data_IF_942100457453
#
_entry.id   IF_942100457453
#
_cell.length_a   1.000
_cell.length_b   1.000
_cell.length_c   1.000
_cell.angle_alpha   90.00
_cell.angle_beta   90.00
_cell.angle_gamma   90.00
#
_symmetry.space_group_name_H-M   'P 1'
#
loop_
_entity.id
_entity.type
_entity.pdbx_description
1 polymer ?
#
# COMPACT_ATOMS: atom_id res chain seq x y z
N UNK A 1 96.67 -2.09 4.49
CA UNK A 1 96.82 -1.02 4.70
C UNK A 1 95.69 -0.76 3.95
N UNK A 2 94.68 0.24 4.45
CA UNK A 2 93.61 0.64 3.64
C UNK A 2 92.57 -0.35 3.75
N UNK A 3 91.65 -0.21 4.79
CA UNK A 3 90.38 0.75 5.54
C UNK A 3 88.95 0.94 4.72
N UNK A 4 88.08 0.15 4.84
CA UNK A 4 86.77 1.25 5.65
C UNK A 4 85.96 0.52 6.02
N UNK A 5 85.22 0.67 7.47
CA UNK A 5 84.47 1.46 7.45
C UNK A 5 82.77 0.75 7.89
N UNK A 6 82.38 0.33 8.64
CA UNK A 6 81.03 0.06 8.69
C UNK A 6 79.98 1.53 8.65
N UNK A 7 79.11 1.59 7.66
CA UNK A 7 77.39 2.17 8.17
C UNK A 7 76.67 1.53 8.60
N UNK A 8 76.07 1.85 9.79
CA UNK A 8 75.07 1.86 10.23
C UNK A 8 73.63 2.25 9.70
N UNK A 9 72.29 1.43 8.84
CA UNK A 9 72.02 2.59 8.11
C UNK A 9 70.59 2.23 8.90
N UNK A 10 70.19 3.28 9.39
CA UNK A 10 68.36 3.02 10.20
C UNK A 10 67.48 3.45 9.57
N UNK A 11 66.46 2.57 9.53
CA UNK A 11 65.19 2.75 9.14
C UNK A 11 63.72 3.95 9.11
N UNK A 12 63.93 3.93 7.95
CA UNK A 12 62.45 4.75 7.52
C UNK A 12 61.10 4.06 7.25
N UNK A 13 60.45 3.84 8.48
CA UNK A 13 58.93 3.33 8.08
C UNK A 13 57.70 4.47 7.28
N UNK A 14 57.87 4.29 6.59
CA UNK A 14 56.45 5.17 5.90
C UNK A 14 55.55 4.87 5.90
N UNK A 15 54.34 5.69 6.47
CA UNK A 15 53.00 5.46 6.91
C UNK A 15 52.07 5.82 5.62
N UNK A 16 51.60 4.72 4.73
CA UNK A 16 50.59 4.94 3.63
C UNK A 16 49.26 5.07 3.98
N UNK A 17 48.87 6.16 3.79
CA UNK A 17 47.39 6.44 4.07
C UNK A 17 46.24 5.51 2.79
N UNK A 18 45.21 4.69 3.48
CA UNK A 18 44.43 3.80 2.67
C UNK A 18 43.49 5.09 2.43
N UNK A 19 43.14 4.98 1.17
CA UNK A 19 42.02 6.14 0.67
C UNK A 19 40.82 5.06 0.37
N UNK A 20 39.80 4.82 1.40
CA UNK A 20 38.84 3.98 1.15
C UNK A 20 37.64 5.06 -0.27
N UNK A 21 37.32 4.13 -1.55
CA UNK A 21 36.27 5.13 -2.14
C UNK A 21 35.00 5.03 -1.30
N UNK A 22 34.40 6.35 -1.57
CA UNK A 22 33.11 6.26 -1.52
C UNK A 22 32.62 6.24 -2.47
N UNK A 23 31.47 5.26 -3.02
CA UNK A 23 30.65 4.27 -3.74
C UNK A 23 29.35 5.65 -3.96
N UNK A 24 28.89 6.26 -4.81
CA UNK A 24 28.17 7.07 -4.80
C UNK A 24 27.13 6.64 -4.74
N UNK A 25 26.43 6.92 -3.30
CA UNK A 25 24.80 5.90 -3.65
C UNK A 25 23.86 7.20 -4.18
N UNK A 26 23.90 7.14 -5.18
CA UNK A 26 23.34 8.28 -5.32
C UNK A 26 21.22 7.43 -5.90
N UNK A 27 20.37 7.32 -4.89
CA UNK A 27 19.58 7.05 -5.05
C UNK A 27 18.75 7.70 -5.71
N UNK A 28 18.37 8.18 -6.68
CA UNK A 28 17.44 8.94 -7.76
C UNK A 28 16.26 9.14 -7.17
N UNK A 29 15.37 9.66 -6.83
CA UNK A 29 14.22 9.61 -6.13
C UNK A 29 13.43 8.83 -7.45
N UNK A 30 12.70 7.97 -6.83
CA UNK A 30 12.13 6.87 -7.72
C UNK A 30 10.56 8.17 -7.52
N UNK A 31 10.50 8.37 -9.48
CA UNK A 31 9.45 9.22 -10.03
C UNK A 31 8.43 8.72 -9.87
N UNK A 32 7.12 8.84 -8.98
CA UNK A 32 5.93 8.82 -8.38
C UNK A 32 5.45 8.55 -9.72
N UNK A 33 5.03 7.22 -9.77
CA UNK A 33 4.40 6.72 -10.52
C UNK A 33 3.32 7.85 -11.27
N UNK A 34 3.14 8.17 -12.45
CA UNK A 34 2.31 9.55 -13.09
C UNK A 34 0.44 9.13 -12.59
N UNK A 35 0.32 10.07 -11.38
CA UNK A 35 -1.32 9.46 -10.65
C UNK A 35 -2.16 9.49 -12.13
N UNK A 36 -2.86 7.78 -11.53
CA UNK A 36 -3.79 7.25 -12.53
C UNK A 36 -5.12 8.51 -12.27
N UNK A 37 -5.74 9.08 -13.32
CA UNK A 37 -6.66 9.78 -13.58
C UNK A 37 -7.68 9.33 -14.84
N UNK A 38 -8.79 8.70 -14.60
CA UNK A 38 -9.59 8.06 -15.47
C UNK A 38 -10.04 9.06 -16.38
N UNK A 39 -10.87 8.73 -17.77
CA UNK A 39 -10.93 10.01 -18.50
C UNK A 39 -12.89 9.81 -17.87
N UNK A 40 -13.33 11.37 -18.49
CA UNK A 40 -14.93 11.14 -18.25
C UNK A 40 -15.32 10.28 -19.00
N UNK A 41 -17.05 9.17 -18.50
CA UNK A 41 -17.23 8.65 -19.04
C UNK A 41 -16.51 6.60 -19.36
N UNK A 42 -15.23 6.72 -18.43
CA UNK A 42 -14.63 5.63 -18.21
C UNK A 42 -15.87 4.72 -17.31
N UNK A 43 -15.52 3.17 -18.04
CA UNK A 43 -16.82 2.13 -17.78
C UNK A 43 -16.08 1.66 -16.81
N UNK A 44 -17.27 1.24 -15.46
CA UNK A 44 -16.56 0.96 -14.21
C UNK A 44 -18.29 -0.10 -14.20
N UNK A 45 -17.38 -0.98 -13.13
CA UNK A 45 -18.51 -2.07 -11.99
C UNK A 45 -18.37 -2.10 -10.91
N UNK A 46 -18.55 -2.32 -9.64
CA UNK A 46 -18.87 -2.21 -8.38
C UNK A 46 -19.53 -3.77 -7.73
N UNK A 47 -18.65 -4.47 -7.19
CA UNK A 47 -18.89 -5.72 -6.52
C UNK A 47 -18.31 -5.84 -5.16
N UNK A 48 -19.46 -5.43 -4.01
CA UNK A 48 -18.90 -5.44 -2.78
C UNK A 48 -19.38 -6.51 -1.52
N UNK A 49 -20.52 -7.30 -2.39
CA UNK A 49 -21.18 -8.36 -1.65
C UNK A 49 -20.41 -9.39 -1.49
N UNK A 50 -19.32 -10.18 -2.76
CA UNK A 50 -18.32 -11.24 -2.73
C UNK A 50 -17.59 -10.65 -3.17
N UNK A 51 -16.50 -11.73 -2.66
CA UNK A 51 -14.74 -11.49 -3.13
C UNK A 51 -14.94 -12.10 -4.66
N UNK A 52 -13.92 -11.35 -5.97
CA UNK A 52 -14.09 -11.75 -7.26
C UNK A 52 -13.43 -13.24 -7.43
N UNK A 53 -14.11 -14.56 -8.07
CA UNK A 53 -13.35 -15.69 -8.57
C UNK A 53 -12.33 -15.30 -9.63
N UNK A 54 -11.27 -15.01 -9.91
CA UNK A 54 -10.74 -14.68 -10.91
C UNK A 54 -9.53 -16.15 -11.00
N UNK A 55 -9.64 -17.07 -11.36
CA UNK A 55 -8.82 -17.93 -12.20
C UNK A 55 -7.34 -17.44 -12.43
N UNK A 56 -6.37 -17.74 -11.71
CA UNK A 56 -4.78 -17.57 -12.08
C UNK A 56 -3.95 -18.11 -13.69
N UNK A 57 -4.49 -19.15 -13.52
CA UNK A 57 -4.04 -19.63 -14.78
C UNK A 57 -5.09 -19.46 -16.40
N UNK A 58 -6.36 -18.97 -16.16
CA UNK A 58 -7.14 -18.35 -17.33
C UNK A 58 -7.87 -17.44 -16.64
N UNK A 59 -7.11 -16.11 -16.47
CA UNK A 59 -8.01 -14.98 -15.83
C UNK A 59 -9.10 -14.57 -16.67
N UNK A 60 -10.07 -14.33 -15.94
CA UNK A 60 -11.41 -13.90 -16.59
C UNK A 60 -12.10 -12.31 -15.42
N UNK A 61 -13.13 -12.08 -15.91
CA UNK A 61 -13.51 -11.49 -15.29
C UNK A 61 -15.38 -11.03 -16.01
N UNK A 62 -16.31 -10.51 -15.45
CA UNK A 62 -17.47 -10.33 -15.92
C UNK A 62 -18.13 -8.93 -14.97
N UNK A 63 -18.63 -8.11 -15.75
CA UNK A 63 -18.52 -7.66 -17.09
C UNK A 63 -16.85 -7.58 -17.69
N UNK A 64 -16.51 -8.25 -18.67
CA UNK A 64 -15.59 -8.22 -19.22
C UNK A 64 -15.14 -6.63 -20.32
N UNK A 65 -15.98 -6.11 -19.77
CA UNK A 65 -16.07 -4.65 -21.16
C UNK A 65 -16.09 -3.61 -20.30
N UNK A 66 -15.78 -3.60 -18.71
CA UNK A 66 -15.92 -2.68 -18.17
C UNK A 66 -13.88 -2.43 -18.01
N UNK A 67 -13.75 -0.75 -17.65
CA UNK A 67 -12.54 -0.38 -17.84
C UNK A 67 -11.90 -0.45 -16.43
N UNK A 68 -12.99 -0.26 -15.22
CA UNK A 68 -12.71 -0.13 -13.89
C UNK A 68 -13.39 -1.02 -13.44
N UNK A 69 -12.90 -1.66 -12.01
CA UNK A 69 -13.60 -2.59 -10.82
C UNK A 69 -13.21 -1.86 -9.80
N UNK A 70 -14.25 -1.66 -9.06
CA UNK A 70 -14.47 -1.07 -7.88
C UNK A 70 -14.83 -2.50 -6.65
N UNK A 71 -14.16 -3.18 -6.23
CA UNK A 71 -14.02 -4.44 -5.07
C UNK A 71 -13.60 -3.72 -3.55
N UNK A 72 -14.21 -4.83 -2.58
CA UNK A 72 -14.35 -4.37 -1.68
C UNK A 72 -13.09 -4.83 -1.00
N UNK A 73 -11.61 -4.01 -0.02
CA UNK A 73 -10.55 -4.27 -0.01
C UNK A 73 -10.19 -5.54 1.07
N UNK A 74 -10.93 -5.64 2.16
CA UNK A 74 -10.56 -6.88 2.63
C UNK A 74 -10.93 -8.46 2.25
N UNK A 75 -11.92 -8.43 1.21
CA UNK A 75 -12.50 -9.83 1.07
C UNK A 75 -11.67 -10.00 -0.15
N UNK A 76 -11.11 -9.29 -1.36
CA UNK A 76 -10.78 -9.61 -2.06
C UNK A 76 -9.01 -9.97 -2.21
N UNK A 77 -8.41 -9.33 -1.31
CA UNK A 77 -7.00 -9.09 -0.56
C UNK A 77 -6.80 -10.52 0.40
N UNK A 78 -7.35 -11.44 1.32
CA UNK A 78 -6.69 -11.89 2.02
C UNK A 78 -7.13 -10.97 3.51
N UNK A 79 -8.10 -10.11 3.44
CA UNK A 79 -7.88 -9.52 4.82
C UNK A 79 -6.41 -8.46 4.68
N UNK A 80 -6.64 -7.85 3.65
CA UNK A 80 -5.18 -7.28 3.31
C UNK A 80 -3.22 -7.83 3.21
N UNK A 81 -3.82 -9.02 3.03
CA UNK A 81 -2.26 -9.46 2.42
C UNK A 81 -1.97 -10.04 1.87
N UNK A 82 -2.65 -10.27 0.56
CA UNK A 82 -2.45 -11.17 -0.93
C UNK A 82 -3.13 -10.03 -1.81
N UNK A 83 -2.75 -9.59 -2.72
CA UNK A 83 -2.90 -8.46 -3.85
C UNK A 83 -3.12 -9.62 -5.01
N UNK A 84 -2.89 -10.90 -5.27
CA UNK A 84 -3.40 -11.54 -6.34
C UNK A 84 -4.74 -11.45 -7.42
N UNK A 85 -5.87 -10.89 -6.14
CA UNK A 85 -6.71 -10.82 -6.96
C UNK A 85 -6.64 -9.38 -7.95
N UNK A 86 -6.33 -8.39 -7.24
CA UNK A 86 -5.51 -6.97 -8.30
C UNK A 86 -4.81 -7.14 -8.77
N UNK A 87 -3.84 -7.89 -9.17
CA UNK A 87 -3.22 -8.25 -10.00
C UNK A 87 -3.38 -9.13 -11.31
N UNK A 88 -4.17 -9.96 -10.96
CA UNK A 88 -4.89 -10.78 -12.11
C UNK A 88 -5.85 -9.85 -12.83
N UNK A 89 -6.66 -9.24 -12.14
CA UNK A 89 -7.53 -7.80 -13.09
C UNK A 89 -6.49 -6.79 -13.69
N UNK A 90 -5.41 -6.43 -13.22
CA UNK A 90 -4.38 -5.63 -13.95
C UNK A 90 -3.68 -6.43 -15.70
N UNK A 91 -3.67 -7.63 -14.76
CA UNK A 91 -3.08 -8.69 -16.17
C UNK A 91 -4.46 -8.50 -17.77
N UNK A 92 -5.67 -8.73 -16.80
CA UNK A 92 -7.01 -8.20 -17.91
C UNK A 92 -6.98 -6.59 -18.21
N UNK A 93 -6.21 -5.92 -18.09
CA UNK A 93 -5.88 -4.49 -18.28
C UNK A 93 -7.15 -3.35 -17.55
N UNK A 94 -7.30 -4.08 -16.60
CA UNK A 94 -8.14 -3.53 -16.17
C UNK A 94 -7.87 -2.04 -14.57
N UNK A 95 -8.28 -1.15 -14.16
CA UNK A 95 -7.78 -0.47 -13.17
C UNK A 95 -9.09 -0.81 -12.10
N UNK A 96 -8.39 -0.51 -10.90
CA UNK A 96 -8.64 -1.21 -9.54
C UNK A 96 -9.02 -0.14 -8.58
N UNK A 97 -10.12 0.25 -8.15
CA UNK A 97 -10.44 0.81 -7.07
C UNK A 97 -10.84 -0.04 -5.83
N UNK A 98 -10.80 0.36 -4.66
CA UNK A 98 -10.39 -0.42 -2.90
C UNK A 98 -11.13 0.17 -2.55
N UNK A 99 -12.73 -0.25 -2.59
CA UNK A 99 -13.24 0.04 -1.25
C UNK A 99 -12.72 -0.17 -0.12
N UNK A 100 -13.20 0.33 1.26
CA UNK A 100 -13.74 0.34 3.04
C UNK A 100 -14.78 1.68 3.18
N UNK A 101 -15.64 1.25 3.99
CA UNK A 101 -16.31 2.16 5.20
C UNK A 101 -14.77 2.94 5.96
N UNK A 102 -14.75 4.38 5.67
CA UNK A 102 -14.27 5.47 6.04
C UNK A 102 -14.76 6.19 7.16
N UNK A 103 -16.20 5.97 7.54
CA UNK A 103 -16.88 6.77 8.38
C UNK A 103 -17.71 5.87 9.21
N UNK A 104 -17.94 4.50 8.84
CA UNK A 104 -18.26 3.16 10.10
C UNK A 104 -17.42 2.32 10.17
N UNK A 105 -17.66 1.33 11.46
CA UNK A 105 -17.52 0.20 12.19
C UNK A 105 -18.19 -0.88 11.63
N UNK A 106 -17.03 -1.37 11.05
CA UNK A 106 -18.20 -2.49 10.81
C UNK A 106 -17.63 -3.97 11.07
N UNK A 107 -18.51 -4.57 12.29
CA UNK A 107 -17.35 -5.36 13.38
C UNK A 107 -16.79 -6.65 12.90
N UNK A 108 -17.13 -7.03 11.52
CA UNK A 108 -16.34 -7.97 10.80
C UNK A 108 -15.32 -8.31 10.44
N UNK A 109 -14.89 -6.83 10.41
CA UNK A 109 -13.14 -6.66 9.73
C UNK A 109 -12.46 -7.23 10.33
N UNK A 110 -11.38 -6.90 9.95
CA UNK A 110 -9.87 -8.09 10.69
C UNK A 110 -9.25 -6.66 11.47
N UNK A 111 -9.75 -5.80 11.44
CA UNK A 111 -9.08 -4.81 11.94
C UNK A 111 -10.11 -3.92 13.20
N UNK A 112 -11.32 -5.26 13.86
CA UNK A 112 -12.20 -4.61 14.04
C UNK A 112 -11.89 -3.92 15.60
N UNK A 113 -10.79 -5.22 16.43
CA UNK A 113 -10.21 -4.65 16.99
C UNK A 113 -9.11 -3.35 17.58
N UNK A 114 -9.42 -2.66 16.42
CA UNK A 114 -8.18 -1.40 16.74
C UNK A 114 -9.34 -0.04 17.36
N UNK A 115 -10.76 -0.41 16.71
CA UNK A 115 -11.60 0.87 17.06
C UNK A 115 -12.50 0.77 18.92
N UNK A 116 -11.56 2.01 19.48
CA UNK A 116 -12.17 2.04 20.82
C UNK A 116 -14.36 2.42 20.75
N UNK A 117 -14.30 1.97 22.50
CA UNK A 117 -15.43 2.28 22.50
C UNK A 117 -16.25 3.81 22.23
N UNK A 118 -14.99 4.54 22.70
CA UNK A 118 -15.49 6.10 22.99
C UNK A 118 -15.34 6.56 21.42
N UNK A 119 -15.32 6.34 20.80
CA UNK A 119 -14.98 6.63 18.70
C UNK A 119 -16.19 6.04 18.27
N UNK A 120 -17.11 4.75 18.58
CA UNK A 120 -18.44 4.71 17.79
C UNK A 120 -19.44 5.31 18.19
N UNK A 121 -20.41 5.86 17.64
CA UNK A 121 -21.71 6.60 17.42
C UNK A 121 -22.80 5.61 17.53
N UNK A 122 -24.05 6.15 16.80
CA UNK A 122 -25.04 5.64 16.67
C UNK A 122 -25.26 4.27 15.61
N UNK A 123 -25.86 3.43 15.57
CA UNK A 123 -25.69 1.76 14.92
C UNK A 123 -26.62 3.01 13.78
N UNK A 124 -26.22 2.65 12.33
CA UNK A 124 -27.05 2.74 11.56
C UNK A 124 -28.31 2.28 11.18
N UNK A 125 -29.65 2.44 10.86
CA UNK A 125 -30.73 2.05 10.64
C UNK A 125 -30.57 0.46 9.72
N UNK A 126 -30.05 0.98 8.36
CA UNK A 126 -30.07 -0.01 7.56
C UNK A 126 -28.88 -1.24 7.54
N UNK A 127 -27.87 -1.05 8.52
CA UNK A 127 -26.37 -1.62 8.16
C UNK A 127 -26.28 -2.07 9.55
N UNK A 128 -25.54 -2.97 9.63
CA UNK A 128 -25.23 -3.70 10.75
C UNK A 128 -23.65 -2.76 11.12
N UNK A 129 -24.05 -1.53 11.07
CA UNK A 129 -22.71 -0.52 11.37
C UNK A 129 -23.01 0.21 12.23
N UNK A 130 -22.01 1.18 12.70
CA UNK A 130 -21.90 1.87 13.72
C UNK A 130 -21.26 2.48 13.13
N UNK A 131 -22.08 4.65 13.23
CA UNK A 131 -21.15 5.77 12.91
C UNK A 131 -19.57 6.04 13.65
N UNK A 132 -18.76 6.46 13.24
CA UNK A 132 -17.50 6.66 13.83
C UNK A 132 -17.67 8.31 14.15
N UNK A 133 -16.45 8.48 15.25
CA UNK A 133 -15.69 9.82 15.08
C UNK A 133 -14.58 9.93 14.40
N UNK A 134 -14.77 10.59 13.15
CA UNK A 134 -14.04 10.50 11.84
C UNK A 134 -13.00 11.83 12.55
N UNK A 135 -13.15 12.44 13.33
CA UNK A 135 -12.59 13.50 13.87
C UNK A 135 -11.40 13.34 14.72
N UNK A 136 -11.49 12.01 15.41
CA UNK A 136 -10.74 11.25 16.50
C UNK A 136 -9.68 10.53 15.71
N UNK A 137 -7.90 11.14 16.12
CA UNK A 137 -6.63 10.53 15.89
C UNK A 137 -6.80 9.46 15.45
N UNK A 138 -7.19 8.66 16.60
CA UNK A 138 -7.26 7.43 16.67
C UNK A 138 -8.06 6.54 15.30
N UNK A 139 -8.97 7.41 15.07
CA UNK A 139 -9.72 6.74 13.41
C UNK A 139 -9.03 7.50 12.14
N UNK A 140 -8.59 8.07 12.46
CA UNK A 140 -7.35 8.73 11.64
C UNK A 140 -6.05 7.42 11.40
N UNK A 141 -5.98 7.11 12.12
CA UNK A 141 -4.50 6.44 12.33
C UNK A 141 -5.04 4.91 11.49
N UNK A 142 -6.64 4.34 12.07
CA UNK A 142 -6.68 3.44 11.72
C UNK A 142 -7.07 3.52 10.03
N UNK A 143 -7.48 4.79 9.33
CA UNK A 143 -7.82 4.63 7.82
C UNK A 143 -6.12 5.01 6.99
N UNK A 144 -5.25 5.49 7.83
CA UNK A 144 -3.89 5.79 6.96
C UNK A 144 -3.56 3.98 7.22
N UNK A 145 -4.28 3.16 7.86
CA UNK A 145 -3.13 1.91 7.94
C UNK A 145 -3.96 1.33 6.65
N UNK A 146 -5.74 1.37 6.70
CA UNK A 146 -6.55 1.02 5.34
C UNK A 146 -5.87 1.13 3.95
N UNK A 147 -5.59 2.71 3.46
CA UNK A 147 -4.89 3.14 3.12
C UNK A 147 -3.77 2.94 2.34
N UNK A 148 -2.45 2.49 3.57
CA UNK A 148 -1.52 1.80 3.21
C UNK A 148 -1.75 0.08 3.18
N UNK A 149 -3.12 -0.13 3.30
CA UNK A 149 -2.99 -2.10 2.95
C UNK A 149 -3.51 -2.02 1.42
N UNK A 150 -4.23 -0.74 1.03
CA UNK A 150 -4.79 -0.77 -0.08
C UNK A 150 -3.87 0.00 -1.41
N UNK A 151 -2.99 0.17 -0.87
CA UNK A 151 -1.39 0.63 -1.90
C UNK A 151 -0.54 -0.79 -1.75
N UNK A 152 -0.58 -1.25 -0.91
CA UNK A 152 0.44 -2.53 -0.84
C UNK A 152 -0.13 -3.16 -1.62
N UNK A 153 -1.26 -3.94 -1.58
CA UNK A 153 -1.95 -4.87 -1.95
C UNK A 153 -2.23 -4.41 -3.41
N UNK A 154 -1.75 -2.95 -4.09
CA UNK A 154 -1.96 -2.50 -5.55
C UNK A 154 -2.96 -2.47 -5.91
N UNK A 155 -3.82 -1.45 -5.11
CA UNK A 155 -5.23 -0.77 -5.63
C UNK A 155 -4.67 0.52 -6.49
N UNK A 156 -5.40 0.84 -7.22
CA UNK A 156 -4.78 2.21 -8.35
C UNK A 156 -5.40 3.53 -7.17
N UNK A 157 -6.76 2.74 -7.05
CA UNK A 157 -7.45 4.07 -6.29
C UNK A 157 -8.01 3.54 -4.87
N UNK A 158 -8.68 4.19 -3.86
CA UNK A 158 -9.62 3.62 -2.90
C UNK A 158 -11.36 4.34 -2.99
N UNK A 159 -12.20 3.84 -2.68
CA UNK A 159 -12.93 4.34 -2.18
C UNK A 159 -13.63 4.74 -1.05
N UNK A 160 -13.42 5.59 0.08
CA UNK A 160 -13.84 5.71 1.48
C UNK A 160 -15.39 6.00 1.55
N UNK A 161 -16.12 5.04 1.93
CA UNK A 161 -17.70 4.99 1.76
C UNK A 161 -17.79 6.01 3.59
N UNK A 162 -19.25 6.33 3.87
CA UNK A 162 -20.00 6.71 4.01
C UNK A 162 -19.22 7.88 5.44
N UNK A 163 -18.71 8.81 4.65
CA UNK A 163 -18.05 10.34 4.87
C UNK A 163 -19.12 11.53 4.89
N UNK A 164 -20.36 11.19 4.91
CA UNK A 164 -21.55 11.81 5.22
C UNK A 164 -22.51 11.92 5.90
N UNK A 165 -22.19 11.50 7.17
CA UNK A 165 -22.62 11.29 8.58
C UNK A 165 -22.62 12.64 9.78
N UNK A 166 -22.90 13.69 9.10
CA UNK A 166 -22.45 14.91 9.67
C UNK A 166 -23.81 15.50 10.54
#
# INVERSE_FOLDING_TARGET
>A
MHLSSGITLAVAVSAQAISIPLAPRDSQPQSRASMWKPAVGTTWQIVLKHPLTINPQSPAVEPSHVDVYDIDLFDNTKNGTDGSTIAALHSLGKKVICYFSAGTYEGWRPDAGDFKAADKGNRMNNWNETWLNINSPDIRDVMAKRIKIAADVGCDAIDPDNVDGY
#
